data_IF_805083420143
#
_entry.id   IF_805083420143
#
_cell.length_a   1.000
_cell.length_b   1.000
_cell.length_c   1.000
_cell.angle_alpha   90.00
_cell.angle_beta   90.00
_cell.angle_gamma   90.00
#
_symmetry.space_group_name_H-M   'P 1'
#
loop_
_entity.id
_entity.type
_entity.pdbx_description
1 polymer ?
#
# COMPACT_ATOMS: atom_id res chain seq x y z
N UNK A 1 29.15 41.83 74.30
CA UNK A 1 28.91 42.79 73.38
C UNK A 1 28.06 42.49 72.25
N UNK A 2 26.66 43.16 72.64
CA UNK A 2 25.65 42.41 71.40
C UNK A 2 25.98 42.19 70.29
N UNK A 3 25.37 40.64 70.10
CA UNK A 3 25.22 40.16 68.68
C UNK A 3 23.96 40.16 68.26
N UNK A 4 23.22 41.19 67.23
CA UNK A 4 21.75 41.24 67.17
C UNK A 4 22.08 40.28 65.88
N UNK A 5 20.54 39.20 66.11
CA UNK A 5 20.14 38.21 65.72
C UNK A 5 19.41 38.99 64.52
N UNK A 6 19.37 38.39 62.95
CA UNK A 6 18.27 38.73 62.13
C UNK A 6 18.01 37.77 61.79
N UNK A 7 16.58 37.47 61.92
CA UNK A 7 16.08 36.09 61.48
C UNK A 7 15.55 36.66 60.50
N UNK A 8 15.64 35.86 58.93
CA UNK A 8 15.44 36.09 57.69
C UNK A 8 14.38 34.96 57.43
N UNK A 9 13.33 35.58 56.66
CA UNK A 9 12.39 34.66 56.61
C UNK A 9 12.20 33.91 54.82
N UNK A 10 12.43 33.10 54.40
CA UNK A 10 12.49 32.60 53.43
C UNK A 10 11.04 32.71 53.28
N UNK A 11 10.49 33.16 52.15
CA UNK A 11 8.94 32.67 51.35
C UNK A 11 9.83 32.11 50.39
N UNK A 12 9.27 30.84 50.43
CA UNK A 12 8.89 29.98 49.08
C UNK A 12 8.11 30.23 48.64
N UNK A 13 8.43 30.91 47.37
CA UNK A 13 7.43 30.61 46.19
C UNK A 13 7.60 29.87 45.47
N UNK A 14 6.99 29.01 45.99
CA UNK A 14 6.05 27.41 45.05
C UNK A 14 5.99 28.51 43.73
N UNK A 15 6.37 28.64 42.29
CA UNK A 15 6.08 28.56 41.19
C UNK A 15 5.78 27.57 40.50
N UNK A 16 4.60 26.83 40.93
CA UNK A 16 3.67 26.07 39.96
C UNK A 16 3.73 26.95 38.41
N UNK A 17 4.69 26.03 37.64
CA UNK A 17 5.18 26.15 36.41
C UNK A 17 3.99 24.97 35.93
N UNK A 18 2.63 25.82 35.69
CA UNK A 18 1.88 24.77 34.53
C UNK A 18 2.53 25.00 33.18
N UNK A 19 2.53 23.76 33.20
CA UNK A 19 3.16 23.09 31.44
C UNK A 19 1.83 22.86 31.00
N UNK A 20 1.28 24.59 30.14
CA UNK A 20 0.25 23.31 29.51
C UNK A 20 1.13 22.31 28.51
N UNK A 21 0.89 21.07 28.69
CA UNK A 21 0.67 20.03 27.67
C UNK A 21 -0.19 21.05 26.89
N UNK A 22 0.39 21.90 25.52
CA UNK A 22 -0.26 21.43 24.37
C UNK A 22 -0.98 20.02 23.93
N UNK A 23 -2.69 20.17 24.33
CA UNK A 23 -3.08 19.13 24.15
C UNK A 23 -2.61 19.07 21.89
N UNK A 24 -2.10 18.13 21.40
CA UNK A 24 -2.06 18.08 20.21
C UNK A 24 -3.59 17.70 19.75
N UNK A 25 -3.98 18.81 19.11
CA UNK A 25 -5.31 18.72 18.59
C UNK A 25 -5.76 17.36 17.93
N UNK A 26 -6.90 16.18 18.34
CA UNK A 26 -6.93 14.97 17.79
C UNK A 26 -7.04 15.36 16.64
N UNK A 27 -6.38 14.42 15.53
CA UNK A 27 -6.65 14.74 14.24
C UNK A 27 -7.73 14.15 14.06
N UNK A 28 -9.42 15.09 13.54
CA UNK A 28 -10.44 14.41 12.96
C UNK A 28 -10.24 13.66 11.81
N UNK A 29 -10.85 12.22 12.09
CA UNK A 29 -11.03 11.00 11.54
C UNK A 29 -12.26 11.04 11.04
N UNK A 30 -12.75 11.36 11.25
CA UNK A 30 -14.40 11.25 11.27
C UNK A 30 -15.11 10.05 12.36
N UNK A 31 -16.04 9.51 11.19
CA UNK A 31 -16.81 8.97 12.53
C UNK A 31 -16.54 7.20 12.18
N UNK A 32 -15.80 6.88 13.42
CA UNK A 32 -15.16 5.43 13.33
C UNK A 32 -16.04 4.78 14.27
N UNK A 33 -16.52 3.68 13.26
CA UNK A 33 -17.11 2.44 13.77
C UNK A 33 -16.59 1.31 13.94
N UNK A 34 -17.28 -0.02 14.18
CA UNK A 34 -16.57 -1.52 14.62
C UNK A 34 -15.78 -1.54 13.21
N UNK A 35 -14.69 -3.07 13.11
CA UNK A 35 -14.49 -3.15 12.00
C UNK A 35 -15.33 -4.18 11.75
N UNK A 36 -16.14 -4.35 10.12
CA UNK A 36 -17.03 -5.66 9.30
C UNK A 36 -16.56 -6.64 9.57
N UNK A 37 -14.98 -6.58 9.76
CA UNK A 37 -13.99 -7.79 9.30
C UNK A 37 -13.09 -8.46 10.68
N UNK A 38 -13.11 -9.39 10.57
CA UNK A 38 -12.12 -10.27 11.66
C UNK A 38 -10.85 -10.66 10.70
N UNK A 39 -10.10 -10.56 11.47
CA UNK A 39 -8.56 -11.01 10.80
C UNK A 39 -8.40 -12.87 11.28
N UNK A 40 -8.31 -13.06 10.30
CA UNK A 40 -7.37 -14.57 10.51
C UNK A 40 -6.44 -14.95 11.24
N UNK A 41 -5.84 -14.85 12.18
CA UNK A 41 -4.82 -14.85 13.42
C UNK A 41 -4.08 -16.27 12.84
N UNK A 42 -2.33 -15.65 12.25
CA UNK A 42 -1.54 -16.70 11.68
C UNK A 42 -2.36 -17.45 10.61
N UNK A 43 -2.87 -16.69 9.94
CA UNK A 43 -3.13 -17.29 8.73
C UNK A 43 -2.50 -17.90 7.61
N UNK A 44 -1.14 -16.91 7.56
CA UNK A 44 -0.15 -17.35 6.11
C UNK A 44 1.01 -18.39 7.27
N UNK A 45 1.01 -19.32 6.57
CA UNK A 45 2.05 -20.38 7.07
C UNK A 45 3.77 -19.43 6.51
N UNK A 46 4.20 -19.63 7.87
CA UNK A 46 5.49 -18.32 7.61
C UNK A 46 6.38 -19.60 6.99
N UNK A 47 7.17 -19.22 5.89
CA UNK A 47 8.18 -19.62 5.01
C UNK A 47 9.50 -18.75 4.94
N UNK A 48 10.73 -19.43 5.02
CA UNK A 48 11.86 -18.73 4.90
C UNK A 48 12.95 -19.94 4.49
N UNK A 49 13.90 -18.92 4.37
CA UNK A 49 15.33 -19.99 4.46
C UNK A 49 15.45 -19.69 6.09
N UNK A 50 16.88 -20.70 6.71
CA UNK A 50 17.08 -20.99 8.22
C UNK A 50 17.87 -19.90 8.47
N UNK A 51 17.36 -19.07 9.14
CA UNK A 51 17.90 -17.84 9.93
C UNK A 51 17.14 -16.63 9.02
N UNK A 52 16.10 -16.91 8.51
CA UNK A 52 15.60 -15.74 7.94
C UNK A 52 13.67 -15.65 8.03
N UNK A 53 13.54 -14.78 8.36
CA UNK A 53 11.89 -14.65 8.26
C UNK A 53 11.09 -14.28 7.06
N UNK A 54 10.24 -14.06 7.12
CA UNK A 54 9.38 -13.11 5.52
C UNK A 54 10.08 -11.48 5.77
N UNK A 55 9.51 -11.09 4.32
CA UNK A 55 10.54 -9.70 4.78
C UNK A 55 9.05 -9.03 4.20
N UNK A 56 8.95 -8.02 3.73
CA UNK A 56 8.03 -6.89 4.05
C UNK A 56 6.79 -7.34 2.59
N UNK A 57 5.99 -7.55 3.18
CA UNK A 57 5.06 -7.50 1.90
C UNK A 57 3.99 -6.24 1.39
N UNK A 58 5.04 -6.25 0.26
CA UNK A 58 4.07 -4.91 -0.38
C UNK A 58 3.56 -4.99 -1.34
N UNK A 59 3.44 -5.69 -2.23
CA UNK A 59 1.85 -6.19 -3.06
C UNK A 59 1.07 -8.00 -2.67
N UNK A 60 0.37 -7.35 -2.82
CA UNK A 60 -0.93 -9.11 -2.51
C UNK A 60 -2.04 -8.53 -3.89
N UNK A 61 -1.69 -10.11 -4.32
CA UNK A 61 -3.04 -9.77 -5.62
C UNK A 61 -3.80 -10.96 -5.37
N UNK A 62 -5.35 -11.33 -4.81
CA UNK A 62 -6.41 -12.12 -5.65
C UNK A 62 -6.61 -12.27 -6.49
N UNK A 63 -5.83 -13.43 -7.31
CA UNK A 63 -6.23 -13.19 -8.50
C UNK A 63 -6.86 -14.17 -9.22
N UNK A 64 -7.52 -15.47 -8.04
CA UNK A 64 -8.90 -16.20 -8.64
C UNK A 64 -9.11 -16.77 -6.89
N UNK A 65 -10.22 -17.48 -6.58
CA UNK A 65 -10.51 -18.14 -5.43
C UNK A 65 -9.27 -19.37 -5.02
N UNK A 66 -8.51 -19.15 -3.77
CA UNK A 66 -7.92 -19.78 -3.67
C UNK A 66 -6.26 -19.48 -3.62
N UNK A 67 -6.18 -18.71 -4.55
CA UNK A 67 -4.48 -17.86 -4.95
C UNK A 67 -4.04 -16.91 -4.58
N UNK A 68 -3.39 -16.21 -3.43
CA UNK A 68 -2.87 -15.11 -3.67
C UNK A 68 -1.65 -14.91 -3.98
N UNK A 69 -1.53 -13.71 -4.52
CA UNK A 69 -0.22 -14.02 -5.27
C UNK A 69 0.47 -12.70 -4.41
N UNK A 70 1.61 -13.07 -3.67
CA UNK A 70 2.53 -12.12 -3.00
C UNK A 70 3.72 -11.47 -3.83
N UNK A 71 4.14 -10.36 -3.55
CA UNK A 71 5.46 -9.91 -3.43
C UNK A 71 6.28 -9.29 -2.48
N UNK A 72 7.07 -9.93 -1.87
CA UNK A 72 8.05 -9.46 -0.66
C UNK A 72 9.15 -9.17 -1.32
N UNK A 73 9.48 -8.09 -0.10
CA UNK A 73 10.61 -7.17 -0.09
C UNK A 73 12.15 -7.72 0.32
N UNK A 74 12.01 -9.48 -0.43
CA UNK A 74 12.71 -10.28 0.27
C UNK A 74 12.63 -10.68 1.70
N UNK A 75 13.68 -11.50 1.92
CA UNK A 75 13.76 -12.12 3.50
C UNK A 75 14.61 -11.60 4.35
N UNK A 76 14.56 -11.74 5.34
CA UNK A 76 15.17 -10.87 6.72
C UNK A 76 15.74 -11.37 7.31
N UNK A 77 16.80 -11.72 7.63
CA UNK A 77 17.60 -12.47 8.60
C UNK A 77 16.98 -11.78 10.15
N UNK A 78 17.16 -12.97 10.71
CA UNK A 78 16.27 -12.79 12.19
C UNK A 78 18.11 -13.15 13.23
N UNK A 79 17.85 -12.93 14.15
CA UNK A 79 18.80 -13.15 15.59
C UNK A 79 18.89 -15.11 15.48
N UNK A 80 19.98 -15.26 16.21
CA UNK A 80 20.25 -16.86 16.01
C UNK A 80 19.17 -17.75 17.16
N UNK A 81 18.87 -16.66 18.26
CA UNK A 81 17.97 -17.44 19.13
C UNK A 81 16.56 -16.72 19.25
N UNK A 82 15.88 -17.02 18.75
CA UNK A 82 14.22 -16.42 18.71
C UNK A 82 13.41 -17.19 19.54
N UNK A 83 12.51 -16.57 20.51
CA UNK A 83 11.48 -17.28 21.26
C UNK A 83 11.09 -18.30 20.85
N UNK A 84 10.16 -19.01 21.37
CA UNK A 84 10.02 -20.95 21.17
C UNK A 84 8.41 -20.89 20.59
N UNK A 85 7.97 -19.45 20.68
CA UNK A 85 6.95 -19.02 20.33
C UNK A 85 6.62 -18.06 19.28
N UNK A 86 7.78 -18.03 18.52
CA UNK A 86 8.50 -17.24 17.36
C UNK A 86 7.44 -17.94 16.28
N UNK A 87 6.61 -17.32 15.40
CA UNK A 87 5.69 -17.80 13.98
C UNK A 87 6.28 -17.15 12.53
N UNK A 88 7.51 -16.70 12.58
CA UNK A 88 8.08 -16.71 11.77
C UNK A 88 7.92 -15.13 10.61
N UNK A 89 7.35 -14.12 11.39
CA UNK A 89 7.45 -12.65 10.98
C UNK A 89 8.50 -12.17 11.60
N UNK A 90 9.08 -11.44 11.01
CA UNK A 90 10.67 -10.19 12.04
C UNK A 90 9.68 -9.03 12.78
N UNK A 91 8.36 -8.88 12.35
CA UNK A 91 7.98 -8.29 13.61
C UNK A 91 7.97 -8.40 14.77
N UNK A 92 7.33 -9.19 14.87
CA UNK A 92 7.09 -10.43 16.19
C UNK A 92 8.53 -10.44 16.95
N UNK A 93 9.62 -10.14 16.54
CA UNK A 93 11.03 -9.88 16.64
C UNK A 93 11.89 -8.22 16.98
N UNK A 94 9.99 -7.41 16.71
CA UNK A 94 10.61 -6.30 16.69
C UNK A 94 11.59 -5.50 15.88
N UNK A 95 11.92 -6.01 14.55
CA UNK A 95 12.34 -6.13 13.49
C UNK A 95 11.50 -5.24 12.65
N UNK A 96 11.92 -3.86 11.80
CA UNK A 96 11.25 -3.39 11.07
C UNK A 96 11.76 -3.96 9.59
N UNK A 97 11.10 -4.76 8.58
CA UNK A 97 11.63 -4.94 7.53
C UNK A 97 12.16 -4.15 6.38
N UNK A 98 11.74 -3.07 6.80
CA UNK A 98 11.53 -1.76 5.67
C UNK A 98 13.01 -0.61 6.12
N UNK A 99 13.17 -0.66 7.17
CA UNK A 99 14.57 0.04 7.60
C UNK A 99 15.62 -0.47 8.13
N UNK A 100 15.42 -1.55 8.52
CA UNK A 100 16.79 -2.41 8.35
C UNK A 100 17.85 -3.27 7.09
N UNK A 101 17.93 -2.70 6.40
CA UNK A 101 17.54 -2.84 4.70
C UNK A 101 19.21 -4.06 4.92
N UNK A 102 20.18 -3.70 5.76
CA UNK A 102 21.27 -4.82 6.40
C UNK A 102 21.41 -6.42 6.25
N UNK A 103 19.93 -6.19 7.17
CA UNK A 103 18.96 -7.40 7.30
C UNK A 103 18.48 -8.56 6.13
N UNK A 104 18.85 -7.71 4.89
CA UNK A 104 17.71 -8.13 3.55
C UNK A 104 18.41 -8.98 2.79
N UNK A 105 17.77 -10.03 2.59
CA UNK A 105 18.69 -10.90 0.92
C UNK A 105 17.14 -11.02 0.25
N UNK A 106 17.77 -10.71 -1.14
CA UNK A 106 16.98 -10.72 -2.10
C UNK A 106 16.76 -12.06 -2.31
N UNK A 107 15.53 -12.59 -1.70
CA UNK A 107 15.49 -14.42 -2.18
C UNK A 107 14.00 -14.70 -1.84
N UNK A 108 13.24 -15.34 -2.31
CA UNK A 108 11.72 -15.66 -2.63
C UNK A 108 11.00 -14.66 -2.60
N UNK A 109 11.11 -13.52 -3.62
CA UNK A 109 10.36 -12.40 -3.55
C UNK A 109 9.39 -12.40 -3.81
N UNK A 110 8.39 -13.52 -4.78
CA UNK A 110 7.26 -13.66 -5.38
C UNK A 110 7.01 -14.80 -4.74
N UNK A 111 5.63 -15.53 -4.00
CA UNK A 111 5.28 -17.03 -3.68
C UNK A 111 3.77 -16.44 -3.99
N UNK A 112 3.36 -18.01 -3.87
CA UNK A 112 1.98 -18.14 -4.04
C UNK A 112 1.40 -18.98 -2.74
N UNK A 113 0.54 -18.04 -2.03
CA UNK A 113 -0.70 -18.64 -1.03
C UNK A 113 -1.69 -19.64 -1.66
N UNK A 114 -2.19 -20.34 -0.95
CA UNK A 114 -4.09 -20.97 -1.08
C UNK A 114 -4.20 -20.50 -0.16
N UNK A 115 -6.17 -20.64 -0.22
CA UNK A 115 -6.77 -19.80 0.27
C UNK A 115 -6.79 -20.78 2.38
N UNK A 116 -5.58 -21.63 2.78
CA UNK A 116 -5.49 -22.00 3.84
C UNK A 116 -4.46 -21.14 4.38
N UNK A 117 -3.49 -20.32 3.87
CA UNK A 117 -2.49 -19.06 3.90
C UNK A 117 -0.86 -20.43 3.80
N UNK A 118 -1.04 -21.74 3.33
CA UNK A 118 0.10 -22.43 2.65
C UNK A 118 0.72 -21.92 1.71
N UNK A 119 1.56 -21.92 1.52
CA UNK A 119 2.89 -21.68 0.36
C UNK A 119 2.58 -22.61 -0.55
N UNK A 120 2.28 -22.89 -1.78
CA UNK A 120 1.97 -23.70 -2.78
C UNK A 120 2.93 -23.48 -3.96
N UNK A 121 3.62 -22.80 -3.99
CA UNK A 121 4.58 -22.34 -5.12
C UNK A 121 5.55 -20.99 -4.89
N UNK A 122 6.99 -20.74 -4.86
CA UNK A 122 7.74 -20.21 -4.70
C UNK A 122 8.15 -19.83 -6.11
N UNK A 123 8.59 -18.47 -6.56
CA UNK A 123 8.93 -17.78 -7.65
C UNK A 123 10.35 -17.39 -7.70
N UNK A 124 11.29 -18.35 -7.05
CA UNK A 124 12.83 -17.77 -6.85
C UNK A 124 13.44 -18.04 -7.88
N UNK A 125 12.87 -18.57 -9.15
CA UNK A 125 13.54 -18.04 -10.61
C UNK A 125 13.77 -16.50 -10.72
N UNK A 126 12.49 -15.50 -10.45
CA UNK A 126 12.25 -14.58 -10.56
C UNK A 126 12.79 -13.54 -9.58
N UNK A 127 13.64 -14.25 -8.79
CA UNK A 127 14.58 -13.06 -7.59
C UNK A 127 15.21 -12.08 -8.42
N UNK A 128 16.07 -12.36 -9.44
CA UNK A 128 16.61 -11.28 -10.19
C UNK A 128 15.71 -10.44 -10.53
N UNK A 129 14.59 -9.96 -10.30
CA UNK A 129 13.49 -8.62 -10.90
C UNK A 129 13.62 -7.97 -9.67
N UNK A 130 14.10 -8.51 -8.78
CA UNK A 130 13.97 -7.89 -6.88
C UNK A 130 16.02 -7.56 -6.91
N UNK A 131 16.55 -8.43 -7.08
CA UNK A 131 18.01 -8.36 -6.85
C UNK A 131 19.15 -7.43 -7.38
N UNK A 132 19.84 -6.51 -6.81
CA UNK A 132 20.12 -5.15 -6.67
C UNK A 132 19.26 -4.25 -6.50
N UNK A 133 18.25 -3.91 -5.93
CA UNK A 133 17.20 -2.90 -5.45
C UNK A 133 17.99 -2.50 -4.47
N UNK A 134 19.04 -1.08 -4.39
CA UNK A 134 18.89 -0.45 -2.90
C UNK A 134 17.28 0.40 -2.08
N UNK A 135 17.20 0.08 -1.91
CA UNK A 135 15.51 0.54 -1.49
C UNK A 135 14.46 -0.31 -0.81
N UNK A 136 13.43 0.46 -0.90
CA UNK A 136 12.31 -0.90 -1.03
C UNK A 136 12.15 -2.56 -2.05
N UNK A 137 12.41 -1.94 -3.26
CA UNK A 137 12.15 -3.01 -4.27
C UNK A 137 10.99 -3.48 -5.10
N UNK A 138 10.24 -4.51 -4.85
CA UNK A 138 9.02 -4.65 -5.72
C UNK A 138 8.13 -3.53 -4.64
N UNK A 139 6.90 -3.04 -5.00
CA UNK A 139 5.92 -2.39 -4.75
C UNK A 139 4.60 -2.90 -5.29
N UNK A 140 3.95 -3.25 -6.58
CA UNK A 140 2.85 -3.73 -6.71
C UNK A 140 2.95 -5.02 -7.01
N UNK A 141 2.00 -5.72 -7.39
CA UNK A 141 1.41 -6.62 -8.19
C UNK A 141 0.01 -6.25 -8.70
N UNK A 142 -0.41 -6.35 -10.33
CA UNK A 142 -1.48 -6.09 -10.95
C UNK A 142 -1.75 -7.19 -11.90
N UNK A 143 -3.04 -7.19 -12.25
CA UNK A 143 -3.62 -7.84 -13.62
C UNK A 143 -4.61 -7.29 -13.94
N UNK A 144 -4.70 -7.23 -15.87
CA UNK A 144 -5.44 -6.36 -16.21
C UNK A 144 -7.00 -7.30 -16.27
N UNK A 145 -7.66 -6.64 -15.36
CA UNK A 145 -9.08 -7.60 -15.67
C UNK A 145 -9.38 -7.73 -17.11
N UNK A 146 -9.25 -7.10 -18.18
CA UNK A 146 -9.65 -7.18 -19.69
C UNK A 146 -8.73 -8.27 -20.46
N UNK A 147 -7.38 -8.27 -19.77
CA UNK A 147 -6.83 -9.50 -20.31
C UNK A 147 -6.84 -10.91 -20.31
N UNK A 148 -7.35 -11.60 -21.16
CA UNK A 148 -7.85 -13.23 -21.71
C UNK A 148 -6.61 -13.71 -21.12
N UNK A 149 -5.52 -13.25 -20.86
CA UNK A 149 -4.11 -14.10 -20.73
C UNK A 149 -3.59 -13.95 -18.89
N UNK A 150 -4.26 -12.88 -18.20
CA UNK A 150 -4.02 -12.32 -17.38
C UNK A 150 -2.65 -12.41 -16.69
N UNK A 151 -2.06 -11.48 -17.61
CA UNK A 151 -0.68 -11.33 -17.34
C UNK A 151 -0.15 -10.66 -16.20
N UNK A 152 0.64 -10.78 -15.18
CA UNK A 152 1.02 -10.10 -13.90
C UNK A 152 1.90 -8.86 -14.03
N UNK A 153 1.37 -7.74 -14.09
CA UNK A 153 2.48 -6.57 -13.81
C UNK A 153 2.87 -6.55 -12.55
N UNK A 154 4.20 -7.03 -12.31
CA UNK A 154 5.07 -6.57 -11.07
C UNK A 154 5.76 -5.23 -11.23
N UNK A 155 5.57 -4.07 -10.64
CA UNK A 155 5.92 -2.94 -9.87
C UNK A 155 6.85 -2.85 -9.12
N UNK A 156 8.34 -2.51 -9.65
CA UNK A 156 9.46 -2.25 -9.00
C UNK A 156 9.99 -0.92 -8.85
N UNK A 157 9.73 -0.24 -7.94
CA UNK A 157 9.83 1.30 -7.85
C UNK A 157 11.41 1.86 -7.47
N UNK A 158 12.25 0.83 -7.30
CA UNK A 158 13.35 0.64 -6.72
C UNK A 158 14.18 0.98 -8.51
N UNK A 159 13.65 -0.27 -8.86
CA UNK A 159 14.72 -0.54 -10.16
C UNK A 159 14.39 0.10 -11.45
N UNK A 160 13.14 1.25 -11.32
CA UNK A 160 12.29 1.97 -12.24
C UNK A 160 11.93 1.49 -13.51
N UNK A 161 11.45 0.30 -12.49
CA UNK A 161 10.67 -0.92 -13.89
C UNK A 161 9.05 -1.07 -13.59
N UNK A 162 8.75 -1.69 -15.18
CA UNK A 162 7.53 -2.46 -15.01
C UNK A 162 8.09 -4.05 -15.28
N UNK A 163 7.56 -5.01 -15.06
CA UNK A 163 7.94 -6.19 -15.49
C UNK A 163 6.69 -6.68 -15.67
N UNK A 164 6.47 -7.77 -16.60
CA UNK A 164 4.86 -8.22 -17.15
C UNK A 164 5.44 -9.58 -17.38
N UNK A 165 5.01 -10.49 -16.88
CA UNK A 165 4.99 -11.77 -16.70
C UNK A 165 3.96 -12.95 -16.69
N UNK A 166 3.94 -14.20 -17.57
CA UNK A 166 2.73 -15.16 -17.32
C UNK A 166 2.24 -15.02 -16.36
N UNK A 167 0.99 -15.70 -16.15
CA UNK A 167 0.50 -15.48 -14.69
C UNK A 167 0.44 -16.85 -13.99
N UNK A 168 0.92 -17.44 -14.90
CA UNK A 168 1.68 -19.35 -13.88
C UNK A 168 3.32 -18.50 -13.51
N UNK A 169 3.83 -17.85 -13.53
CA UNK A 169 5.22 -16.96 -13.09
C UNK A 169 6.27 -18.03 -14.24
N UNK A 170 5.97 -18.47 -15.36
CA UNK A 170 6.93 -19.34 -15.65
C UNK A 170 8.35 -18.35 -16.91
N UNK A 171 7.63 -17.05 -17.14
CA UNK A 171 8.38 -16.71 -18.15
C UNK A 171 8.00 -14.99 -18.21
N UNK A 172 9.11 -14.64 -18.32
CA UNK A 172 9.11 -13.27 -18.38
C UNK A 172 8.76 -12.77 -19.97
N UNK A 173 7.17 -11.67 -19.68
CA UNK A 173 7.05 -11.70 -21.11
C UNK A 173 7.25 -10.14 -21.87
N UNK A 174 7.68 -9.08 -20.95
CA UNK A 174 8.26 -7.50 -21.20
C UNK A 174 8.86 -7.21 -19.60
N UNK A 175 9.64 -6.28 -20.22
CA UNK A 175 10.10 -4.90 -18.91
C UNK A 175 10.12 -3.71 -19.64
N UNK A 176 9.50 -2.81 -19.16
CA UNK A 176 9.36 -0.86 -18.93
C UNK A 176 10.29 -0.34 -18.33
N UNK A 177 10.93 0.56 -18.81
CA UNK A 177 11.82 1.38 -17.72
C UNK A 177 13.09 0.56 -17.77
N UNK A 178 13.72 1.34 -17.91
CA UNK A 178 15.46 1.11 -17.42
C UNK A 178 16.31 0.87 -15.97
N UNK A 179 17.18 -0.37 -15.85
CA UNK A 179 17.30 -0.63 -14.41
C UNK A 179 18.44 0.52 -13.81
N UNK A 180 17.86 1.11 -12.89
CA UNK A 180 18.67 2.18 -11.86
C UNK A 180 18.67 3.26 -13.09
N UNK A 181 17.91 3.42 -14.05
CA UNK A 181 17.87 4.67 -14.70
C UNK A 181 16.68 5.45 -14.67
N UNK A 182 16.50 6.42 -13.28
CA UNK A 182 15.02 7.06 -13.40
C UNK A 182 15.45 8.33 -14.59
N UNK A 183 14.10 8.66 -15.02
CA UNK A 183 13.56 9.69 -15.86
C UNK A 183 12.45 10.18 -15.86
N UNK A 184 12.07 11.02 -16.83
CA UNK A 184 10.60 11.38 -17.07
C UNK A 184 10.55 11.71 -18.74
N UNK A 185 10.95 10.83 -19.45
CA UNK A 185 10.40 10.79 -21.00
C UNK A 185 8.80 9.84 -20.76
N UNK A 186 9.12 9.43 -21.78
CA UNK A 186 7.96 8.10 -22.60
C UNK A 186 8.14 6.94 -22.46
N UNK A 187 9.66 6.60 -22.14
CA UNK A 187 10.13 5.17 -21.57
C UNK A 187 10.90 5.08 -20.51
N UNK A 188 11.04 5.99 -19.32
CA UNK A 188 11.78 6.10 -18.34
C UNK A 188 11.01 6.32 -17.28
N UNK A 189 11.16 5.77 -15.79
CA UNK A 189 10.31 6.52 -14.92
C UNK A 189 10.90 6.63 -13.85
N UNK A 190 10.33 7.48 -12.91
CA UNK A 190 10.98 8.10 -11.68
C UNK A 190 10.38 7.48 -10.31
N UNK A 191 10.97 6.53 -10.35
CA UNK A 191 9.89 5.65 -8.86
C UNK A 191 8.54 5.08 -9.42
N UNK A 192 8.12 4.23 -9.92
CA UNK A 192 7.10 3.51 -11.00
C UNK A 192 6.21 3.18 -8.75
N UNK A 193 4.99 3.53 -8.81
CA UNK A 193 4.31 2.73 -7.71
C UNK A 193 3.40 1.99 -8.25
N UNK A 194 2.19 2.20 -9.08
CA UNK A 194 0.65 1.39 -9.70
C UNK A 194 0.71 1.30 -11.38
N UNK A 195 -0.07 0.27 -11.63
CA UNK A 195 -0.71 0.57 -12.79
C UNK A 195 -1.78 0.31 -12.63
N UNK A 196 -2.83 0.83 -13.59
CA UNK A 196 -4.22 0.67 -13.89
C UNK A 196 -4.80 0.38 -14.84
N UNK A 197 -5.70 -0.40 -15.52
CA UNK A 197 -6.61 -0.53 -16.91
C UNK A 197 -7.23 -0.02 -17.14
N UNK A 198 -7.85 0.37 -18.18
CA UNK A 198 -9.17 1.33 -18.66
C UNK A 198 -9.63 -0.17 -19.70
N UNK A 199 -11.08 0.00 -19.56
CA UNK A 199 -11.55 -0.77 -20.29
C UNK A 199 -11.72 -0.49 -22.26
N UNK A 200 -11.06 0.64 -22.54
CA UNK A 200 -10.92 0.79 -23.68
C UNK A 200 -9.43 0.34 -23.93
N UNK A 201 -8.81 -0.02 -23.39
CA UNK A 201 -7.47 -0.15 -23.30
C UNK A 201 -6.25 0.30 -23.14
N UNK A 202 -6.53 1.30 -22.82
CA UNK A 202 -5.51 2.11 -22.00
C UNK A 202 -4.91 1.89 -21.00
N UNK A 203 -3.56 1.56 -20.72
CA UNK A 203 -2.33 1.90 -19.53
C UNK A 203 -2.24 2.52 -19.12
N UNK A 204 -2.54 3.09 -17.40
CA UNK A 204 -1.91 4.21 -16.96
C UNK A 204 -0.69 3.69 -16.34
N UNK A 205 0.39 4.64 -15.95
CA UNK A 205 1.43 4.33 -14.76
C UNK A 205 1.55 5.72 -13.90
N UNK A 206 1.32 5.18 -12.96
CA UNK A 206 1.54 6.11 -11.34
C UNK A 206 3.28 5.98 -11.46
N UNK A 207 3.58 6.74 -12.17
CA UNK A 207 5.12 7.45 -12.24
C UNK A 207 5.23 8.67 -11.27
N UNK A 208 5.03 7.90 -9.80
CA UNK A 208 4.81 8.47 -8.53
C UNK A 208 5.73 9.35 -7.48
N UNK A 209 6.69 8.65 -7.09
CA UNK A 209 7.66 9.36 -5.90
C UNK A 209 8.55 10.11 -6.43
N UNK A 210 8.83 10.06 -7.73
CA UNK A 210 9.65 10.85 -8.19
C UNK A 210 9.45 12.34 -9.04
N UNK A 211 8.40 11.91 -9.83
CA UNK A 211 7.72 12.53 -11.36
C UNK A 211 6.86 13.13 -10.98
N UNK A 212 5.68 12.64 -9.79
CA UNK A 212 4.86 13.29 -9.84
C UNK A 212 3.32 13.10 -10.83
N UNK A 213 3.30 12.35 -12.09
CA UNK A 213 2.52 12.12 -13.50
C UNK A 213 1.82 10.91 -13.56
N UNK A 214 0.98 10.79 -13.84
CA UNK A 214 0.24 9.49 -14.59
C UNK A 214 0.51 9.69 -16.21
N UNK A 215 1.22 8.50 -16.18
CA UNK A 215 1.71 8.41 -18.12
C UNK A 215 0.42 7.51 -18.48
N UNK A 216 -0.26 7.34 -19.67
CA UNK A 216 -0.83 6.59 -20.44
C UNK A 216 0.00 6.29 -21.88
N UNK A 217 -0.36 5.01 -21.39
CA UNK A 217 -0.22 4.40 -22.94
C UNK A 217 -1.66 3.84 -23.55
N UNK A 218 -1.58 3.51 -24.89
CA UNK A 218 -1.96 2.70 -25.72
C UNK A 218 -2.04 0.72 -24.75
N UNK A 219 -3.08 -0.17 -25.36
CA UNK A 219 -2.70 -1.46 -24.98
C UNK A 219 -1.21 -2.14 -25.58
N UNK A 220 -0.25 -1.73 -26.49
CA UNK A 220 1.07 -2.29 -26.69
C UNK A 220 1.86 -1.09 -26.29
N UNK A 221 1.71 -0.51 -25.32
CA UNK A 221 2.51 0.30 -24.28
C UNK A 221 3.47 1.46 -25.12
N UNK A 222 2.51 1.80 -26.47
CA UNK A 222 3.01 3.26 -27.26
C UNK A 222 2.29 4.15 -25.68
N UNK A 223 3.29 5.46 -25.57
CA UNK A 223 3.43 6.48 -25.24
C UNK A 223 1.83 7.00 -25.92
N UNK A 224 0.58 7.34 -25.18
CA UNK A 224 -0.04 8.63 -25.46
C UNK A 224 0.04 9.93 -25.72
N UNK A 225 0.29 10.20 -24.06
CA UNK A 225 0.25 11.37 -23.47
C UNK A 225 0.58 10.95 -21.60
N UNK A 226 0.69 12.30 -20.98
CA UNK A 226 0.36 12.39 -19.83
C UNK A 226 -0.26 13.07 -18.56
N UNK A 227 -0.85 13.16 -17.42
CA UNK A 227 -1.10 14.07 -16.58
C UNK A 227 -0.71 14.04 -15.19
N UNK A 228 -1.29 15.12 -14.24
CA UNK A 228 -0.75 15.49 -13.06
C UNK A 228 0.62 16.09 -12.88
N UNK A 229 0.85 16.82 -12.20
CA UNK A 229 2.16 17.44 -12.36
C UNK A 229 2.12 17.66 -10.39
N UNK A 230 3.93 17.57 -9.85
CA UNK A 230 3.81 18.22 -8.59
C UNK A 230 3.42 19.19 -7.82
N UNK A 231 3.45 19.38 -6.66
CA UNK A 231 2.63 20.12 -5.71
C UNK A 231 1.40 20.15 -5.48
N UNK A 232 0.53 21.74 -4.80
CA UNK A 232 -0.55 21.64 -4.23
C UNK A 232 -1.63 22.03 -5.34
N UNK A 233 -1.23 22.34 -6.98
CA UNK A 233 -2.06 23.07 -7.65
C UNK A 233 -3.24 21.86 -8.01
N UNK A 234 -4.57 22.18 -8.31
CA UNK A 234 -5.83 21.20 -9.01
C UNK A 234 -5.17 20.13 -9.68
N UNK A 235 -5.47 19.39 -8.91
CA UNK A 235 -4.39 17.69 -9.93
C UNK A 235 -2.77 17.54 -9.08
N UNK A 236 -2.37 18.55 -8.42
CA UNK A 236 -1.03 18.49 -8.10
C UNK A 236 -1.35 17.09 -7.30
N UNK A 237 0.20 16.36 -6.86
CA UNK A 237 0.77 15.55 -5.67
C UNK A 237 2.08 15.42 -5.16
N UNK A 238 1.75 14.89 -4.15
CA UNK A 238 3.41 14.86 -3.37
C UNK A 238 3.83 13.15 -3.00
N UNK A 239 3.26 12.54 -4.13
CA UNK A 239 3.73 11.45 -4.05
C UNK A 239 2.57 10.69 -4.64
N UNK A 240 2.44 9.89 -5.68
CA UNK A 240 1.68 9.00 -6.21
C UNK A 240 1.70 7.83 -6.11
N UNK A 241 0.89 7.02 -5.49
CA UNK A 241 1.21 6.04 -4.42
C UNK A 241 0.31 4.57 -5.12
N UNK A 242 -1.26 5.08 -5.64
CA UNK A 242 -1.80 3.92 -5.72
C UNK A 242 -2.93 4.69 -6.91
N UNK A 243 -3.39 3.73 -8.12
CA UNK A 243 -4.49 4.11 -9.14
C UNK A 243 -5.39 3.02 -8.91
N UNK A 244 -6.38 3.90 -9.23
CA UNK A 244 -7.79 2.84 -9.06
C UNK A 244 -8.76 3.65 -10.42
N UNK A 245 -9.75 2.25 -11.18
CA UNK A 245 -10.42 2.91 -12.07
C UNK A 245 -11.84 2.59 -11.77
N UNK A 246 -12.54 3.71 -12.33
CA UNK A 246 -13.72 3.89 -11.37
C UNK A 246 -14.52 4.03 -12.76
N UNK A 247 -16.50 3.83 -12.21
CA UNK A 247 -17.48 4.08 -13.59
C UNK A 247 -17.31 5.77 -14.02
N UNK A 248 -17.64 5.86 -15.31
CA UNK A 248 -18.18 6.76 -15.78
C UNK A 248 -16.36 7.37 -16.12
N UNK A 249 -15.53 6.85 -16.56
CA UNK A 249 -14.00 7.10 -17.08
C UNK A 249 -13.04 8.17 -15.56
N UNK A 250 -13.61 7.75 -14.12
CA UNK A 250 -13.02 9.06 -13.25
C UNK A 250 -11.85 7.37 -12.88
N UNK A 251 -10.50 8.61 -12.87
CA UNK A 251 -9.09 7.89 -12.14
C UNK A 251 -9.23 8.41 -10.93
N UNK A 252 -8.78 7.53 -10.26
CA UNK A 252 -8.53 8.06 -8.76
C UNK A 252 -6.82 7.37 -8.16
N UNK A 253 -6.80 8.88 -7.97
CA UNK A 253 -5.23 9.01 -8.07
C UNK A 253 -4.59 9.15 -6.74
N UNK A 254 -4.08 8.45 -6.00
CA UNK A 254 -3.84 8.63 -4.55
C UNK A 254 -2.38 9.14 -4.28
N UNK A 255 -2.23 10.18 -3.99
CA UNK A 255 -1.60 11.13 -2.92
C UNK A 255 -1.06 10.71 -1.99
N UNK A 256 -0.01 9.81 -1.43
CA UNK A 256 0.28 9.50 -0.44
C UNK A 256 0.98 10.57 0.58
N UNK A 257 1.66 10.98 0.55
CA UNK A 257 2.19 12.42 0.85
C UNK A 257 1.85 13.88 1.24
N UNK A 258 0.43 13.73 0.18
CA UNK A 258 -0.34 15.02 0.07
C UNK A 258 -1.23 14.82 0.99
N UNK A 259 -1.82 13.73 1.45
CA UNK A 259 -2.63 12.97 2.15
C UNK A 259 -3.78 13.21 1.67
N UNK A 260 -4.29 12.65 0.45
CA UNK A 260 -5.88 12.64 -0.34
C UNK A 260 -5.75 11.87 -1.59
N UNK A 261 -6.62 11.93 -2.25
CA UNK A 261 -6.69 11.40 -3.33
C UNK A 261 -7.32 12.32 -4.52
N UNK A 262 -6.83 12.26 -5.88
CA UNK A 262 -7.44 13.26 -6.78
C UNK A 262 -8.19 12.52 -7.70
N UNK A 263 -9.18 12.83 -8.13
CA UNK A 263 -10.48 12.22 -9.01
C UNK A 263 -10.00 13.01 -10.45
N UNK A 264 -9.86 11.96 -11.18
CA UNK A 264 -9.35 12.49 -12.54
C UNK A 264 -10.97 11.85 -13.52
N UNK A 265 -10.51 12.55 -14.87
CA UNK A 265 -11.97 11.95 -15.54
C UNK A 265 -10.93 12.07 -17.27
N UNK A 266 -11.77 10.94 -18.01
CA UNK A 266 -11.24 10.77 -19.57
C UNK A 266 -12.08 12.21 -20.27
N UNK A 267 -11.25 12.66 -20.83
CA UNK A 267 -12.21 13.76 -22.18
C UNK A 267 -12.45 12.94 -23.21
N UNK A 268 -13.32 13.68 -24.10
CA UNK A 268 -13.91 13.46 -25.48
C UNK A 268 -12.78 12.47 -26.48
N UNK A 269 -11.41 12.70 -26.09
CA UNK A 269 -10.30 12.45 -27.23
C UNK A 269 -9.56 11.22 -26.05
N UNK A 270 -8.58 10.13 -26.57
CA UNK A 270 -7.80 9.39 -26.14
C UNK A 270 -6.68 9.78 -24.78
N UNK A 271 -6.43 11.08 -25.24
CA UNK A 271 -5.51 11.87 -24.29
C UNK A 271 -5.72 13.20 -23.71
N UNK A 272 -7.26 13.27 -23.83
CA UNK A 272 -7.40 14.13 -22.61
C UNK A 272 -7.91 13.80 -21.47
N UNK A 273 -7.16 13.98 -20.45
CA UNK A 273 -7.54 14.12 -19.03
C UNK A 273 -8.29 15.70 -17.95
N UNK A 274 -8.86 15.78 -17.47
CA UNK A 274 -9.20 16.65 -17.19
C UNK A 274 -9.52 16.67 -15.18
N UNK A 275 -8.92 17.35 -14.20
CA UNK A 275 -9.37 17.29 -12.98
C UNK A 275 -10.73 17.17 -12.38
N UNK A 276 -10.62 16.48 -11.68
CA UNK A 276 -12.91 16.84 -11.21
C UNK A 276 -12.38 17.07 -9.79
N UNK A 277 -11.65 17.06 -9.36
CA UNK A 277 -11.86 17.09 -7.38
C UNK A 277 -10.65 16.66 -6.95
N UNK A 278 -10.50 17.02 -5.54
CA UNK A 278 -9.85 16.18 -4.38
C UNK A 278 -10.27 15.81 -3.77
N UNK A 279 -10.02 14.74 -2.71
CA UNK A 279 -10.57 14.64 -1.43
C UNK A 279 -9.62 14.88 -0.67
N UNK A 280 -9.58 15.25 0.65
CA UNK A 280 -8.15 15.25 1.60
C UNK A 280 -8.41 14.04 2.89
N UNK A 281 -8.05 13.66 3.12
CA UNK A 281 -8.05 13.10 4.74
C UNK A 281 -6.67 13.60 5.11
N UNK A 282 -7.04 12.84 6.59
CA UNK A 282 -5.70 12.90 7.85
C UNK A 282 -5.15 11.82 7.49
N UNK A 283 -3.53 12.37 7.37
CA UNK A 283 -2.83 10.74 7.84
C UNK A 283 -2.38 10.50 6.18
N UNK A 284 -0.92 9.73 5.88
CA UNK A 284 -0.80 9.09 4.81
C UNK A 284 -1.42 7.98 4.08
N UNK A 285 -2.03 8.39 3.20
CA UNK A 285 -2.60 7.01 2.28
C UNK A 285 -1.53 6.47 1.68
N UNK A 286 -2.59 5.32 1.43
CA UNK A 286 -1.39 3.95 0.84
C UNK A 286 -1.96 3.42 -0.40
N UNK A 287 -3.38 2.80 0.10
CA UNK A 287 -3.86 2.30 -1.23
C UNK A 287 -5.77 2.56 -1.50
N UNK A 288 -5.81 2.69 -2.80
CA UNK A 288 -6.92 2.69 -3.12
C UNK A 288 -7.57 1.40 -3.99
N UNK A 289 -9.27 1.28 -3.29
CA UNK A 289 -10.09 0.55 -4.15
C UNK A 289 -11.23 0.80 -4.56
N UNK A 290 -11.96 0.97 -5.81
CA UNK A 290 -12.84 1.55 -6.04
C UNK A 290 -13.88 0.84 -6.62
N UNK A 291 -15.11 0.65 -6.20
CA UNK A 291 -16.06 -0.15 -6.40
C UNK A 291 -17.14 0.85 -7.44
N UNK A 292 -18.43 -0.09 -7.35
CA UNK A 292 -19.43 0.52 -8.85
C UNK A 292 -20.09 1.95 -8.12
N UNK A 293 -20.06 2.22 -6.40
CA UNK A 293 -20.93 3.29 -5.87
C UNK A 293 -20.09 4.28 -4.76
N UNK A 294 -18.79 4.00 -4.44
CA UNK A 294 -17.84 4.02 -3.38
C UNK A 294 -16.33 3.94 -3.42
N UNK A 295 -15.70 4.29 -2.71
CA UNK A 295 -14.52 3.69 -3.13
C UNK A 295 -13.73 3.66 -1.26
N UNK A 296 -12.59 3.01 -0.96
CA UNK A 296 -12.32 2.39 0.09
C UNK A 296 -10.98 2.69 0.25
N UNK A 297 -10.35 3.33 0.90
CA UNK A 297 -8.46 3.69 1.10
C UNK A 297 -8.30 2.97 2.34
N UNK A 298 -7.06 3.05 2.28
CA UNK A 298 -6.24 3.00 3.40
C UNK A 298 -5.10 3.54 3.85
N UNK A 299 -5.65 4.03 5.41
CA UNK A 299 -4.70 5.63 5.90
C UNK A 299 -4.05 5.33 6.92
N UNK A 300 -2.62 5.79 7.37
CA UNK A 300 -2.15 5.44 8.48
C UNK A 300 -2.37 7.01 9.66
N UNK A 301 -2.00 6.77 10.80
CA UNK A 301 -1.85 7.77 11.41
C UNK A 301 -3.31 8.49 12.24
N UNK A 302 -4.33 7.26 12.52
CA UNK A 302 -4.09 6.15 12.79
C UNK A 302 -4.15 5.24 11.69
N UNK A 303 -3.98 4.08 12.00
CA UNK A 303 -4.13 2.89 10.81
C UNK A 303 -5.45 2.48 10.21
N UNK A 304 -5.99 2.62 9.60
CA UNK A 304 -7.63 2.95 9.06
C UNK A 304 -8.04 2.34 7.55
N UNK A 305 -8.98 2.14 7.31
CA UNK A 305 -9.53 1.78 6.06
C UNK A 305 -10.80 2.94 6.35
N UNK A 306 -10.99 3.61 5.42
CA UNK A 306 -12.31 4.30 5.27
C UNK A 306 -12.59 4.69 3.92
N UNK A 307 -14.14 4.53 3.92
CA UNK A 307 -15.17 4.60 2.58
C UNK A 307 -15.64 6.51 2.16
N UNK A 308 -15.41 6.42 1.65
CA UNK A 308 -16.01 7.80 0.92
C UNK A 308 -17.05 7.03 -0.60
N UNK A 309 -18.19 8.57 -0.38
CA UNK A 309 -18.73 8.22 -1.85
C UNK A 309 -17.84 9.27 -3.24
N UNK A 310 -18.52 9.34 -4.11
CA UNK A 310 -17.55 9.93 -5.09
C UNK A 310 -17.88 11.64 -5.01
N UNK A 311 -18.80 11.86 -4.29
CA UNK A 311 -18.52 13.49 -3.62
C UNK A 311 -17.91 13.76 -2.84
N UNK A 312 -16.99 12.56 -2.23
CA UNK A 312 -16.16 13.14 -0.90
C UNK A 312 -16.81 13.27 0.00
N UNK A 313 -17.76 12.88 0.35
CA UNK A 313 -18.32 12.49 1.71
C UNK A 313 -18.06 10.71 2.27
N UNK A 314 -17.28 11.18 3.27
CA UNK A 314 -16.74 9.80 4.13
C UNK A 314 -18.04 9.28 5.25
N UNK A 315 -18.03 7.79 4.30
CA UNK A 315 -19.24 6.67 4.76
C UNK A 315 -19.06 6.11 6.13
N UNK A 316 -17.78 5.83 5.75
CA UNK A 316 -17.73 4.93 7.47
C UNK A 316 -15.94 4.86 7.32
N UNK A 317 -15.18 4.83 8.49
CA UNK A 317 -13.75 4.40 8.88
C UNK A 317 -14.07 3.27 9.92
N UNK A 318 -13.01 2.19 9.84
CA UNK A 318 -12.77 1.67 11.18
C UNK A 318 -11.54 1.11 11.18
N UNK A 319 -10.66 1.17 12.28
CA UNK A 319 -9.20 0.95 12.78
C UNK A 319 -8.77 -0.04 12.37
N UNK A 320 -7.25 -0.33 12.20
CA UNK A 320 -7.03 -1.47 12.00
C UNK A 320 -6.00 -1.81 13.43
N UNK A 321 -6.25 -3.20 13.90
CA UNK A 321 -5.37 -3.12 15.01
C UNK A 321 -3.69 -2.87 15.02
N UNK A 322 -3.11 -2.61 16.04
CA UNK A 322 -1.74 -2.10 15.87
C UNK A 322 -0.76 -3.47 16.36
N UNK A 323 -1.46 -4.01 17.41
CA UNK A 323 -1.16 -4.80 18.12
C UNK A 323 -0.90 -6.47 17.80
N UNK A 324 0.35 -7.28 17.77
CA UNK A 324 0.54 -8.74 17.29
C UNK A 324 -0.52 -9.37 18.26
N UNK A 325 -1.34 -10.40 17.85
CA UNK A 325 -1.07 -11.27 16.19
C UNK A 325 -1.71 -10.35 15.17
N UNK A 326 -2.76 -9.46 15.72
CA UNK A 326 -3.77 -9.34 14.56
C UNK A 326 -3.78 -8.32 14.12
N UNK A 327 -2.77 -7.25 14.61
CA UNK A 327 -2.00 -5.93 14.08
C UNK A 327 -1.50 -6.01 12.56
N UNK A 328 -1.70 -4.80 12.55
CA UNK A 328 -0.70 -4.31 11.05
C UNK A 328 0.24 -3.05 12.02
N UNK A 329 1.65 -2.74 11.05
CA UNK A 329 1.88 -1.63 11.44
C UNK A 329 1.33 -0.50 9.84
N UNK A 330 1.88 -0.99 9.05
CA UNK A 330 1.46 -1.23 7.39
C UNK A 330 0.12 -2.09 7.17
N UNK A 331 -0.83 -1.30 6.24
CA UNK A 331 -1.58 -2.29 5.09
C UNK A 331 -1.27 -0.97 3.78
N UNK A 332 0.04 -2.00 3.13
CA UNK A 332 0.64 -1.14 2.34
C UNK A 332 -0.39 -1.52 0.68
N UNK A 333 -0.86 -2.75 0.66
CA UNK A 333 -1.37 -2.52 -0.37
C UNK A 333 -2.84 -3.86 0.09
N UNK A 334 -3.96 -3.77 -0.79
CA UNK A 334 -5.08 -4.39 -0.37
C UNK A 334 -5.75 -5.23 -1.30
N UNK A 335 -6.30 -6.57 -1.06
CA UNK A 335 -6.97 -7.22 -2.42
C UNK A 335 -8.35 -8.00 -2.05
N UNK A 336 -9.20 -7.78 -2.83
CA UNK A 336 -10.03 -8.08 -2.17
C UNK A 336 -10.97 -9.28 -3.70
N UNK A 337 -11.11 -10.77 -2.81
CA UNK A 337 -11.31 -11.57 -3.67
C UNK A 337 -12.69 -11.55 -4.41
N UNK A 338 -13.28 -12.50 -5.40
CA UNK A 338 -14.31 -12.44 -5.81
C UNK A 338 -15.53 -13.08 -4.90
N UNK A 339 -15.12 -13.46 -4.11
CA UNK A 339 -15.47 -14.24 -2.82
C UNK A 339 -16.20 -13.16 -1.34
N UNK A 340 -15.18 -12.17 -1.72
CA UNK A 340 -15.43 -11.04 -0.50
C UNK A 340 -14.35 -11.30 0.42
N UNK A 341 -13.37 -12.24 0.41
CA UNK A 341 -12.27 -12.22 1.65
C UNK A 341 -11.42 -11.16 0.88
N UNK A 342 -11.26 -10.48 1.86
CA UNK A 342 -9.69 -9.50 1.82
C UNK A 342 -8.17 -9.84 2.56
N UNK A 343 -7.72 -9.53 1.44
CA UNK A 343 -6.37 -9.61 1.93
C UNK A 343 -5.05 -8.47 1.62
N UNK A 344 -4.25 -8.27 3.08
CA UNK A 344 -3.62 -7.30 2.96
C UNK A 344 -1.82 -7.33 3.53
N UNK A 345 -1.27 -6.74 2.57
CA UNK A 345 -0.33 -7.15 2.68
C UNK A 345 1.08 -5.91 4.43
N UNK A 346 1.61 -6.50 5.32
CA UNK A 346 1.90 -5.61 6.04
C UNK A 346 3.74 -5.49 5.38
N UNK A 347 3.76 -4.13 4.75
CA UNK A 347 5.02 -3.85 4.64
C UNK A 347 6.65 -3.35 5.39
N UNK A 348 6.06 -3.62 6.92
CA UNK A 348 6.79 -3.08 8.32
C UNK A 348 6.78 -4.82 8.25
N UNK A 349 5.46 -4.65 9.47
CA UNK A 349 6.25 -6.57 10.16
C UNK A 349 6.42 -7.47 9.45
N UNK A 350 6.23 -8.07 8.15
CA UNK A 350 6.81 -8.71 6.99
C UNK A 350 5.88 -9.66 7.07
N UNK A 351 4.44 -9.46 6.62
CA UNK A 351 3.15 -10.90 6.07
C UNK A 351 2.18 -10.20 5.47
N UNK A 352 1.76 -11.11 4.61
CA UNK A 352 0.37 -11.13 4.09
C UNK A 352 -0.40 -11.74 5.46
N UNK A 353 -1.98 -10.60 5.88
CA UNK A 353 -3.17 -11.39 6.21
C UNK A 353 -4.26 -11.32 5.73
N UNK A 354 -5.04 -12.04 5.95
CA UNK A 354 -6.45 -12.16 5.83
C UNK A 354 -7.51 -11.65 6.54
N UNK A 355 -8.54 -11.33 6.10
CA UNK A 355 -9.67 -10.49 6.73
C UNK A 355 -11.17 -11.32 6.25
N UNK A 356 -11.83 -12.41 6.77
CA UNK A 356 -13.21 -12.23 6.53
C UNK A 356 -14.53 -11.41 6.98
N UNK A 357 -15.22 -11.08 6.24
CA UNK A 357 -16.80 -10.55 7.02
C UNK A 357 -17.19 -11.60 8.00
N UNK A 358 -17.38 -10.52 9.02
CA UNK A 358 -17.98 -10.68 10.64
C UNK A 358 -19.43 -11.77 10.36
N UNK A 359 -19.76 -12.30 10.93
CA UNK A 359 -21.20 -13.05 11.17
C UNK A 359 -21.98 -11.81 11.27
N UNK A 360 -23.17 -11.42 10.08
CA UNK A 360 -24.28 -10.39 10.43
C UNK A 360 -23.54 -9.54 10.22
N UNK A 361 -22.28 -8.78 9.29
CA UNK A 361 -21.64 -7.40 8.83
C UNK A 361 -23.04 -7.15 7.78
N UNK A 362 -23.03 -5.89 7.64
CA UNK A 362 -23.87 -5.59 6.63
C UNK A 362 -23.00 -5.45 5.42
N UNK A 363 -23.61 -5.77 3.74
CA UNK A 363 -23.35 -5.57 3.11
C UNK A 363 -22.25 -4.18 2.49
N UNK A 364 -23.07 -2.94 2.76
CA UNK A 364 -23.07 -1.54 2.41
C UNK A 364 -21.48 -1.76 3.63
N UNK A 365 -20.65 -1.92 4.31
CA UNK A 365 -19.82 -2.56 5.08
C UNK A 365 -18.40 -2.88 4.59
N UNK A 366 -19.19 -3.97 3.40
CA UNK A 366 -17.87 -4.96 3.28
C UNK A 366 -17.44 -3.86 1.65
N UNK A 367 -15.76 -4.23 1.83
CA UNK A 367 -15.45 -3.71 0.56
C UNK A 367 -15.37 -4.77 -0.74
N UNK A 368 -16.55 -4.41 -1.52
CA UNK A 368 -16.20 -5.35 -2.89
C UNK A 368 -15.42 -5.37 -3.55
N UNK A 369 -15.08 -6.01 -4.43
CA UNK A 369 -13.95 -6.42 -5.56
C UNK A 369 -13.75 -4.72 -6.36
N UNK A 370 -12.73 -4.69 -7.11
CA UNK A 370 -12.69 -3.58 -7.62
C UNK A 370 -13.31 -3.35 -8.76
N UNK A 371 -13.97 -2.32 -9.25
CA UNK A 371 -14.77 -1.91 -10.46
C UNK A 371 -14.30 -2.38 -12.03
N UNK A 372 -14.84 -3.23 -12.43
CA UNK A 372 -14.49 -3.74 -14.07
C UNK A 372 -15.49 -3.01 -14.54
N UNK A 373 -15.24 -1.61 -15.53
CA UNK A 373 -15.82 -1.40 -16.49
C UNK A 373 -16.19 -2.30 -17.50
N UNK A 374 -17.74 -1.92 -18.22
CA UNK A 374 -17.81 -2.58 -19.75
C UNK A 374 -18.39 -1.38 -20.19
#
# INVERSE_FOLDING_TARGET
>A
MNLLKLLLACALTTNMLSTSLLAQDAIDIGKVGESPYEVVTYWAEPFAEKGFAFGGASGVLSDHPGRLIVSQRGETRIPLDVPRDFHGFAGELGISVLTEEERRTWQNCIFILDANGKVVDIWDHLDYLCEGAEGPGPERIRVSPYDPERKLWIINQTHHQIYVISNDGSELLATYGEKGMPGKDATHYGSPQDVAFMPDGRILVADGLINNRVVVYDNEMNYLTEFGTEGTVPGGTNGIHSLSIGPEGRIFVLDRSGYGVNIWRTGESYTDFYFERRIDISGMALDVIVNKNDFWMTAHNPLRFINFDFEGNQKYTWLVPAELPDGFREVHSFSVSSEGIMYGGDNIYGRPQKWIAKPGATSDLLIEPPWVGY
#
